data_IF_383763513145
#
_entry.id   IF_383763513145
#
_cell.length_a   1.000
_cell.length_b   1.000
_cell.length_c   1.000
_cell.angle_alpha   90.00
_cell.angle_beta   90.00
_cell.angle_gamma   90.00
#
_symmetry.space_group_name_H-M   'P 1'
#
loop_
_entity.id
_entity.type
_entity.pdbx_description
1 polymer ?
#
# COMPACT_ATOMS: atom_id res chain seq x y z
N UNK A 1 -13.73 8.37 -7.01
CA UNK A 1 -13.46 7.41 -6.88
C UNK A 1 -14.52 6.40 -6.50
N UNK A 2 -14.16 5.48 -7.44
CA UNK A 2 -15.30 4.05 -7.25
C UNK A 2 -14.84 3.29 -5.97
N UNK A 3 -16.18 2.73 -5.47
CA UNK A 3 -16.54 1.86 -3.66
C UNK A 3 -15.41 0.86 -4.33
N UNK A 4 -14.50 0.22 -4.12
CA UNK A 4 -13.74 -1.00 -4.65
C UNK A 4 -13.92 -2.06 -3.36
N UNK A 5 -13.83 -3.22 -2.97
CA UNK A 5 -14.12 -4.11 -2.12
C UNK A 5 -12.49 -4.19 -1.81
N UNK A 6 -11.34 -3.61 -2.09
CA UNK A 6 -10.12 -3.45 -1.52
C UNK A 6 -9.90 -2.15 -0.79
N UNK A 7 -10.94 -0.97 -1.31
CA UNK A 7 -10.72 0.24 -0.42
C UNK A 7 -10.83 0.13 0.83
N UNK A 8 -9.90 1.00 1.97
CA UNK A 8 -10.09 1.28 3.23
C UNK A 8 -10.96 2.57 3.67
N UNK A 9 -11.35 2.27 4.55
CA UNK A 9 -12.48 3.35 4.72
C UNK A 9 -11.60 5.04 4.94
N UNK A 10 -12.08 6.11 4.69
CA UNK A 10 -10.93 7.21 5.31
C UNK A 10 -10.76 7.55 6.71
N UNK A 11 -12.04 6.92 8.11
CA UNK A 11 -11.39 6.46 9.13
C UNK A 11 -10.27 5.94 9.53
N UNK A 12 -10.03 5.03 8.84
CA UNK A 12 -8.87 3.83 8.83
C UNK A 12 -7.66 4.58 8.82
N UNK A 13 -7.96 5.05 7.40
CA UNK A 13 -6.75 6.05 6.47
C UNK A 13 -6.26 6.86 7.50
N UNK A 14 -7.25 7.75 8.73
CA UNK A 14 -6.89 9.12 8.98
C UNK A 14 -5.52 8.12 10.44
N UNK A 15 -6.14 6.94 10.58
CA UNK A 15 -5.01 6.16 11.62
C UNK A 15 -3.61 6.27 10.74
N UNK A 16 -3.38 5.71 9.52
CA UNK A 16 -2.24 5.72 9.03
C UNK A 16 -1.21 6.72 8.26
N UNK A 17 -2.51 7.97 8.14
CA UNK A 17 -2.36 9.25 7.37
C UNK A 17 -1.27 9.97 7.55
N UNK A 18 -0.86 10.01 9.20
CA UNK A 18 -0.54 10.48 10.05
C UNK A 18 1.76 9.96 10.18
N UNK A 19 1.72 8.44 9.45
CA UNK A 19 2.92 7.84 9.57
C UNK A 19 3.06 8.03 7.85
N UNK A 20 2.40 8.18 6.97
CA UNK A 20 1.79 8.30 5.75
C UNK A 20 2.93 10.31 5.14
N UNK A 21 2.79 10.89 5.87
CA UNK A 21 2.33 12.39 5.74
C UNK A 21 3.66 12.64 6.73
N UNK A 22 4.48 12.02 7.77
CA UNK A 22 5.89 11.98 8.07
C UNK A 22 6.69 11.40 7.46
N UNK A 23 6.42 10.08 6.55
CA UNK A 23 7.39 9.95 5.37
C UNK A 23 7.35 11.03 4.31
N UNK A 24 6.17 11.47 3.61
CA UNK A 24 5.98 12.32 2.52
C UNK A 24 6.74 13.39 2.85
N UNK A 25 6.62 13.87 3.91
CA UNK A 25 7.32 15.51 4.01
C UNK A 25 8.92 15.83 4.07
N UNK A 26 9.23 14.35 4.03
CA UNK A 26 10.73 14.45 3.40
C UNK A 26 10.99 14.40 1.45
N UNK A 27 10.16 13.47 1.12
CA UNK A 27 10.19 12.90 -0.31
C UNK A 27 9.26 13.04 -1.32
N UNK A 28 7.99 13.97 -1.07
CA UNK A 28 7.19 14.00 -1.85
C UNK A 28 6.60 15.22 -2.53
N UNK A 29 6.68 15.99 -3.44
CA UNK A 29 5.29 17.03 -3.64
C UNK A 29 4.05 16.96 -3.57
N UNK A 30 2.93 17.65 -2.89
CA UNK A 30 1.87 17.66 -2.61
C UNK A 30 0.62 17.48 -3.63
N UNK A 31 1.49 16.83 -4.59
CA UNK A 31 -0.01 17.20 -6.01
C UNK A 31 -0.62 16.04 -6.06
N UNK A 32 -0.48 15.17 -5.26
CA UNK A 32 -0.98 13.68 -5.20
C UNK A 32 -1.56 13.45 -3.99
N UNK A 33 -2.90 12.97 -4.14
CA UNK A 33 -3.95 12.66 -2.46
C UNK A 33 -3.31 11.07 -1.77
N UNK A 34 -2.90 11.04 -0.67
CA UNK A 34 -2.61 9.56 -0.11
C UNK A 34 -3.32 8.58 -0.07
N UNK A 35 -4.78 9.07 0.24
CA UNK A 35 -6.20 7.95 0.04
C UNK A 35 -5.68 7.46 -1.20
N UNK A 36 -5.95 8.23 -2.53
CA UNK A 36 -5.88 7.79 -3.80
C UNK A 36 -4.32 6.54 -4.03
N UNK A 37 -3.71 6.77 -3.83
CA UNK A 37 -2.12 6.50 -3.88
C UNK A 37 -2.21 5.22 -3.10
N UNK A 38 -2.49 5.21 -1.54
CA UNK A 38 -2.87 4.00 -0.43
C UNK A 38 -3.61 3.00 -1.23
N UNK A 39 -4.82 3.37 -1.36
CA UNK A 39 -5.70 2.77 -2.08
C UNK A 39 -5.40 1.88 -3.15
N UNK A 40 -5.10 2.89 -4.16
CA UNK A 40 -4.59 2.06 -5.66
C UNK A 40 -3.48 0.64 -5.21
N UNK A 41 -2.58 1.51 -4.04
CA UNK A 41 -1.28 0.22 -3.47
C UNK A 41 -2.26 -1.43 -3.39
N UNK A 42 -3.09 -0.85 -2.54
CA UNK A 42 -4.13 -2.02 -1.87
C UNK A 42 -4.79 -3.07 -3.07
N UNK A 43 -5.71 -1.75 -4.15
CA UNK A 43 -6.06 -2.82 -5.33
C UNK A 43 -5.40 -3.74 -5.57
N UNK A 44 -3.45 -2.82 -6.02
CA UNK A 44 -2.77 -3.75 -6.85
C UNK A 44 -2.61 -4.88 -5.94
N UNK A 45 -1.95 -4.79 -4.67
CA UNK A 45 -1.68 -5.84 -3.76
C UNK A 45 -3.12 -7.38 -3.53
N UNK A 46 -3.86 -6.64 -3.71
CA UNK A 46 -5.32 -7.95 -3.45
C UNK A 46 -5.66 -8.00 -4.94
N UNK A 47 -5.72 -7.64 -5.74
CA UNK A 47 -5.78 -7.87 -7.36
C UNK A 47 -4.98 -8.92 -7.71
N UNK A 48 -3.53 -8.56 -7.74
CA UNK A 48 -2.00 -8.70 -8.72
C UNK A 48 -2.22 -8.62 -9.65
N UNK A 49 -3.05 -7.86 -9.95
CA UNK A 49 -3.44 -7.01 -11.58
C UNK A 49 -1.81 -6.82 -12.07
N UNK A 50 -1.58 -6.42 -12.92
CA UNK A 50 -0.70 -5.69 -14.07
C UNK A 50 -0.62 -4.02 -12.99
N UNK A 51 0.11 -3.06 -12.82
CA UNK A 51 0.16 -1.85 -12.71
C UNK A 51 -0.51 -0.95 -13.80
N UNK A 52 -0.06 -1.55 -14.73
CA UNK A 52 -0.82 -0.97 -16.37
C UNK A 52 -2.08 -0.84 -16.52
N UNK A 53 -2.45 -2.01 -15.82
CA UNK A 53 -4.25 -2.05 -15.70
C UNK A 53 -4.43 -1.42 -14.77
N UNK A 54 -4.42 -1.14 -13.97
CA UNK A 54 -4.70 -0.12 -12.78
C UNK A 54 -5.75 0.74 -13.40
N UNK A 55 -7.32 0.83 -12.70
CA UNK A 55 -8.38 1.99 -13.18
C UNK A 55 -8.24 3.72 -13.49
N UNK A 56 -8.32 3.84 -14.43
CA UNK A 56 -8.04 5.24 -14.49
C UNK A 56 -8.87 6.30 -14.05
N UNK A 57 -9.62 5.83 -12.64
CA UNK A 57 -10.05 6.59 -11.40
C UNK A 57 -9.09 6.43 -10.56
N UNK A 58 -8.14 5.94 -10.71
CA UNK A 58 -6.58 5.67 -9.97
C UNK A 58 -5.85 7.11 -10.48
N UNK A 59 -4.78 7.02 -8.90
CA UNK A 59 -3.62 8.37 -9.99
C UNK A 59 -2.69 6.97 -10.82
N UNK A 60 -2.10 8.19 -11.68
CA UNK A 60 -1.65 7.29 -12.85
C UNK A 60 -0.48 6.03 -12.50
N UNK A 61 -0.62 5.11 -12.60
CA UNK A 61 0.44 4.06 -11.84
C UNK A 61 1.76 4.26 -11.77
N UNK A 62 2.45 5.29 -12.60
CA UNK A 62 4.31 5.20 -12.48
C UNK A 62 3.92 5.86 -11.30
N UNK A 63 3.01 7.27 -11.11
CA UNK A 63 3.44 7.73 -9.34
C UNK A 63 2.83 6.63 -8.39
N UNK A 64 1.58 5.77 -8.09
CA UNK A 64 1.84 4.62 -7.59
C UNK A 64 2.57 3.71 -6.94
N UNK A 65 3.53 3.60 -7.91
CA UNK A 65 4.76 2.70 -8.11
C UNK A 65 5.43 3.10 -7.36
N UNK A 66 5.85 4.17 -7.67
CA UNK A 66 6.62 5.10 -7.39
C UNK A 66 6.89 5.47 -5.88
N UNK A 67 5.30 5.77 -5.35
CA UNK A 67 5.25 5.37 -3.89
C UNK A 67 5.27 3.94 -3.36
N UNK A 68 5.01 2.74 -3.86
CA UNK A 68 4.81 1.77 -3.25
C UNK A 68 6.43 1.37 -2.95
N UNK A 69 7.38 1.62 -4.51
CA UNK A 69 8.50 1.16 -4.26
C UNK A 69 9.55 2.15 -2.80
N UNK A 70 8.86 3.55 -2.56
CA UNK A 70 9.24 4.19 -1.64
C UNK A 70 9.34 3.65 -0.53
N UNK A 71 8.05 2.94 -0.07
CA UNK A 71 7.01 2.43 1.42
C UNK A 71 7.46 1.09 1.51
N UNK A 72 7.84 0.54 0.78
CA UNK A 72 8.42 -0.61 0.46
C UNK A 72 9.83 -0.79 1.18
N UNK A 73 10.74 -0.13 1.19
CA UNK A 73 12.21 0.06 1.59
C UNK A 73 11.97 0.06 3.05
N UNK A 74 12.88 -1.43 3.91
CA UNK A 74 13.14 -1.12 5.21
C UNK A 74 13.33 0.52 5.56
N UNK A 75 12.73 0.37 6.53
CA UNK A 75 13.18 1.54 7.49
C UNK A 75 14.52 1.74 7.62
N UNK A 76 15.30 1.98 8.73
CA UNK A 76 16.34 2.66 9.44
C UNK A 76 16.23 1.85 10.93
N UNK A 77 16.83 0.26 11.12
CA UNK A 77 16.96 -0.48 12.01
C UNK A 77 15.49 -1.20 12.72
N UNK A 78 14.57 -0.86 10.89
CA UNK A 78 13.62 -2.20 10.99
C UNK A 78 13.87 -3.40 9.93
N UNK A 79 12.99 -4.95 10.83
CA UNK A 79 13.05 -5.52 9.47
C UNK A 79 11.74 -5.27 8.30
N UNK A 80 10.83 -4.42 9.12
CA UNK A 80 9.45 -4.03 8.04
C UNK A 80 10.01 -2.52 7.62
N UNK A 81 9.21 -2.78 6.12
CA UNK A 81 8.96 -1.48 5.74
C UNK A 81 7.66 -0.74 5.95
N UNK A 82 7.28 0.42 5.77
CA UNK A 82 6.46 1.41 6.47
C UNK A 82 5.10 0.61 5.23
N UNK A 83 4.92 -0.13 4.51
CA UNK A 83 3.67 -0.77 3.68
C UNK A 83 3.13 -1.56 5.06
N UNK A 84 4.46 -2.72 5.32
CA UNK A 84 4.28 -3.78 6.07
C UNK A 84 3.50 -3.42 7.51
N UNK A 85 3.85 -1.99 8.20
CA UNK A 85 3.60 -1.33 9.47
C UNK A 85 2.38 -0.42 9.25
N UNK A 86 1.62 -0.05 8.45
CA UNK A 86 0.49 0.43 8.01
C UNK A 86 -0.38 -0.97 7.61
N UNK A 87 -0.11 -1.63 7.16
CA UNK A 87 -1.26 -2.83 6.81
C UNK A 87 -1.20 -3.79 8.37
N UNK A 88 -0.32 -3.69 8.50
CA UNK A 88 -0.49 -4.60 10.17
C UNK A 88 -1.19 -3.72 10.87
N UNK A 89 -1.43 -2.48 11.22
CA UNK A 89 -2.15 -1.10 12.14
C UNK A 89 -3.45 -1.57 11.48
N UNK A 90 -3.95 -1.25 10.50
CA UNK A 90 -5.15 -1.66 9.72
C UNK A 90 -5.78 -2.46 10.21
N UNK A 91 -5.18 -4.15 9.62
CA UNK A 91 -5.28 -5.26 10.03
C UNK A 91 -5.56 -5.52 11.96
N UNK A 92 -5.26 -4.93 12.73
CA UNK A 92 -5.26 -4.88 14.00
C UNK A 92 -6.06 -4.28 14.19
N UNK A 93 -6.90 -3.35 13.68
CA UNK A 93 -7.59 -2.11 13.85
C UNK A 93 -9.03 -2.64 13.68
N UNK A 94 -9.30 -3.86 12.72
CA UNK A 94 -10.29 -4.35 12.12
C UNK A 94 -10.14 -5.88 13.27
N UNK A 95 -9.31 -6.69 13.44
CA UNK A 95 -9.39 -7.75 14.65
C UNK A 95 -10.38 -7.17 15.95
N UNK A 96 -9.65 -6.48 16.24
CA UNK A 96 -10.47 -5.35 17.24
C UNK A 96 -11.97 -5.35 17.59
N UNK A 97 -12.33 -4.69 16.03
CA UNK A 97 -13.88 -4.60 15.90
C UNK A 97 -14.24 -6.04 15.88
N UNK A 98 -14.04 -6.85 15.01
CA UNK A 98 -14.89 -7.88 14.24
C UNK A 98 -15.21 -9.12 15.50
N UNK A 99 -14.20 -8.89 16.76
CA UNK A 99 -13.84 -9.83 18.03
C UNK A 99 -13.91 -11.80 17.61
N UNK A 100 -13.37 -12.23 16.45
CA UNK A 100 -13.04 -13.32 15.72
C UNK A 100 -11.89 -13.03 14.81
N UNK A 101 -11.04 -13.99 14.19
CA UNK A 101 -10.21 -15.15 13.78
C UNK A 101 -10.82 -15.09 12.27
N UNK A 102 -10.67 -14.58 11.11
CA UNK A 102 -10.64 -15.03 10.00
C UNK A 102 -9.58 -14.20 9.11
N UNK A 103 -8.50 -15.26 8.95
CA UNK A 103 -7.70 -15.60 7.90
C UNK A 103 -8.27 -14.55 6.46
N UNK A 104 -7.67 -13.64 6.05
CA UNK A 104 -7.73 -12.99 4.53
C UNK A 104 -6.09 -12.39 4.71
N UNK A 105 -5.69 -12.28 3.50
CA UNK A 105 -5.08 -11.46 2.61
C UNK A 105 -4.28 -10.21 3.21
N UNK A 106 -2.98 -10.94 4.17
CA UNK A 106 -1.35 -10.99 4.31
C UNK A 106 -0.77 -11.51 4.19
N UNK A 107 -0.98 -12.43 3.49
CA UNK A 107 0.21 -13.68 3.80
C UNK A 107 1.58 -13.97 2.76
N UNK A 108 1.00 -13.25 1.26
CA UNK A 108 1.84 -12.83 0.18
C UNK A 108 2.15 -11.85 -0.19
N UNK A 109 3.22 -11.04 0.34
CA UNK A 109 4.34 -10.76 0.20
C UNK A 109 5.47 -11.63 -0.19
N UNK A 110 4.89 -12.65 -1.58
CA UNK A 110 5.73 -13.46 -1.61
C UNK A 110 6.34 -13.04 -1.91
N UNK A 111 8.21 -12.74 -1.89
CA UNK A 111 9.29 -11.94 -2.71
C UNK A 111 9.34 -13.35 -4.16
N UNK A 112 9.33 -12.11 -5.37
CA UNK A 112 10.35 -12.35 -6.27
C UNK A 112 11.18 -11.16 -6.79
N UNK A 113 11.91 -10.87 -6.14
CA UNK A 113 13.12 -9.97 -6.92
C UNK A 113 13.42 -10.66 -7.91
N UNK A 114 12.89 -10.45 -9.71
CA UNK A 114 12.84 -10.63 -11.08
C UNK A 114 14.65 -10.21 -11.15
N UNK A 115 14.97 -11.34 -10.94
CA UNK A 115 16.28 -10.65 -11.33
C UNK A 115 16.45 -10.81 -12.87
N UNK A 116 16.38 -9.56 -13.37
CA UNK A 116 16.94 -9.32 -14.61
C UNK A 116 17.89 -9.96 -15.20
N UNK A 117 17.44 -11.13 -15.94
CA UNK A 117 18.35 -11.97 -16.73
C UNK A 117 18.71 -11.63 -18.07
N UNK A 118 19.47 -10.34 -18.94
CA UNK A 118 19.99 -10.03 -19.33
C UNK A 118 20.72 -11.36 -19.98
N UNK A 119 20.00 -11.96 -20.94
CA UNK A 119 21.02 -12.81 -22.41
C UNK A 119 20.45 -11.92 -23.66
N UNK A 120 21.99 -11.47 -24.02
CA UNK A 120 21.67 -11.57 -25.64
C UNK A 120 22.88 -10.46 -25.96
#
# INVERSE_FOLDING_TARGET
MTDYPSNITRDQFELIRVDLETFCKRTCPRRVDLFDVFNAVLYELRTGAQWSQLPHDFPKWQTVYTYFAMWSKPLANSEYSLIDLLLKKIVARERLRMGRSVRTSFVILDAQSVNDNKGS
#
